data_IF_172313787685
#
_entry.id   IF_172313787685
#
_cell.length_a   1.000
_cell.length_b   1.000
_cell.length_c   1.000
_cell.angle_alpha   90.00
_cell.angle_beta   90.00
_cell.angle_gamma   90.00
#
_symmetry.space_group_name_H-M   'P 1'
#
loop_
_entity.id
_entity.type
_entity.pdbx_description
1 polymer ?
#
# COMPACT_ATOMS: atom_id res chain seq x y z
N UNK A 1 -16.51 -8.91 -58.16
CA UNK A 1 -15.68 -8.49 -58.46
C UNK A 1 -15.51 -9.10 -56.42
N UNK A 2 -16.76 -10.22 -55.67
CA UNK A 2 -16.27 -10.21 -54.40
C UNK A 2 -15.49 -11.48 -53.78
N UNK A 3 -14.90 -12.51 -54.68
CA UNK A 3 -15.12 -13.74 -54.75
C UNK A 3 -13.63 -14.27 -54.74
N UNK A 4 -12.46 -13.45 -55.27
CA UNK A 4 -11.26 -13.34 -54.93
C UNK A 4 -10.75 -13.26 -53.65
N UNK A 5 -11.37 -12.84 -52.74
CA UNK A 5 -10.65 -12.30 -51.70
C UNK A 5 -10.52 -13.40 -50.35
N UNK A 6 -11.28 -14.75 -50.40
CA UNK A 6 -11.81 -15.80 -49.77
C UNK A 6 -10.65 -16.85 -49.49
N UNK A 7 -9.91 -16.77 -51.14
CA UNK A 7 -9.11 -18.13 -51.59
C UNK A 7 -7.26 -17.65 -51.00
N UNK A 8 -7.23 -16.45 -50.69
CA UNK A 8 -5.91 -16.26 -50.05
C UNK A 8 -5.74 -15.92 -48.81
N UNK A 9 -6.67 -16.02 -47.85
CA UNK A 9 -6.50 -16.02 -46.29
C UNK A 9 -6.78 -18.12 -46.29
N UNK A 10 -7.66 -18.54 -46.73
CA UNK A 10 -7.38 -19.92 -46.49
C UNK A 10 -6.28 -21.10 -46.68
N UNK A 11 -5.30 -19.95 -47.92
CA UNK A 11 -4.11 -20.30 -48.14
C UNK A 11 -3.05 -20.06 -46.73
N UNK A 12 -3.52 -18.85 -46.35
CA UNK A 12 -2.51 -18.66 -44.74
C UNK A 12 -3.08 -19.64 -43.88
N UNK A 13 -4.03 -20.05 -43.66
CA UNK A 13 -4.48 -20.90 -42.57
C UNK A 13 -3.98 -22.61 -42.69
N UNK A 14 -3.97 -22.80 -44.06
CA UNK A 14 -3.56 -24.21 -44.16
C UNK A 14 -1.89 -24.17 -44.10
N UNK A 15 -1.09 -22.96 -44.60
CA UNK A 15 0.02 -23.01 -44.58
C UNK A 15 1.00 -22.56 -43.30
N UNK A 16 -0.05 -22.25 -42.29
CA UNK A 16 0.08 -22.23 -40.72
C UNK A 16 -0.11 -23.47 -39.86
N UNK A 17 -1.07 -24.16 -40.58
CA UNK A 17 -1.69 -25.64 -39.88
C UNK A 17 -0.61 -26.75 -40.09
N UNK A 18 -0.27 -26.47 -41.48
CA UNK A 18 1.04 -27.35 -42.10
C UNK A 18 2.98 -26.81 -41.33
N UNK A 19 2.96 -25.76 -40.90
CA UNK A 19 4.12 -25.35 -40.12
C UNK A 19 4.04 -26.04 -38.55
N UNK A 20 2.62 -25.57 -38.20
CA UNK A 20 2.72 -26.47 -36.68
C UNK A 20 2.48 -27.95 -36.96
N UNK A 21 2.06 -28.55 -37.46
CA UNK A 21 1.99 -30.40 -37.70
C UNK A 21 3.45 -30.47 -38.04
N UNK A 22 4.15 -29.57 -39.08
CA UNK A 22 5.39 -30.04 -38.94
C UNK A 22 6.19 -29.81 -37.71
N UNK A 23 6.42 -29.23 -37.14
CA UNK A 23 6.77 -28.93 -35.62
C UNK A 23 6.68 -30.18 -34.74
N UNK A 24 5.54 -30.26 -34.96
CA UNK A 24 5.18 -31.85 -33.93
C UNK A 24 5.71 -33.02 -34.40
N UNK A 25 6.03 -33.21 -35.76
CA UNK A 25 6.28 -34.19 -36.80
C UNK A 25 7.97 -34.40 -36.44
N UNK A 26 8.30 -32.95 -36.21
CA UNK A 26 9.99 -32.70 -35.72
C UNK A 26 10.60 -33.36 -34.33
N UNK A 27 9.68 -33.82 -33.51
CA UNK A 27 10.06 -34.30 -32.58
C UNK A 27 10.84 -36.10 -32.69
N UNK A 28 12.24 -36.18 -33.45
CA UNK A 28 12.85 -36.88 -33.31
C UNK A 28 12.31 -37.60 -31.89
N UNK A 29 12.33 -39.05 -32.50
CA UNK A 29 12.14 -39.84 -31.15
C UNK A 29 13.47 -39.65 -30.26
N UNK A 30 13.49 -38.96 -29.06
CA UNK A 30 14.64 -39.51 -28.41
C UNK A 30 14.34 -40.80 -28.03
N UNK A 31 15.36 -41.79 -28.61
CA UNK A 31 15.70 -43.10 -27.89
C UNK A 31 15.60 -43.50 -26.53
N UNK A 32 14.61 -43.74 -26.57
CA UNK A 32 14.17 -44.64 -25.16
C UNK A 32 16.05 -45.33 -24.89
N UNK A 33 16.67 -44.66 -24.63
CA UNK A 33 17.41 -45.81 -23.81
C UNK A 33 16.95 -46.58 -22.95
N UNK A 34 16.99 -47.68 -22.81
CA UNK A 34 16.07 -49.14 -22.15
C UNK A 34 16.88 -48.48 -20.98
N UNK A 35 15.65 -47.81 -20.06
CA UNK A 35 15.94 -47.79 -18.45
C UNK A 35 16.69 -49.26 -17.89
N UNK A 36 17.75 -49.71 -18.21
CA UNK A 36 18.07 -51.03 -17.09
C UNK A 36 17.45 -50.58 -15.55
N UNK A 37 16.49 -51.14 -15.14
CA UNK A 37 15.89 -51.07 -13.75
C UNK A 37 16.72 -51.31 -12.92
N UNK A 38 17.31 -50.30 -12.02
CA UNK A 38 17.89 -50.40 -11.01
C UNK A 38 19.42 -49.60 -10.79
N UNK A 39 19.55 -49.31 -11.71
CA UNK A 39 21.01 -48.36 -11.48
C UNK A 39 20.35 -46.74 -10.84
N UNK A 40 20.42 -46.71 -10.03
CA UNK A 40 20.39 -45.39 -9.10
C UNK A 40 21.28 -44.51 -10.18
N UNK A 41 20.89 -43.53 -10.68
CA UNK A 41 21.20 -42.52 -11.23
C UNK A 41 22.36 -41.61 -10.29
N UNK A 42 23.66 -42.06 -10.39
CA UNK A 42 24.52 -41.57 -9.32
C UNK A 42 24.81 -40.28 -9.68
N UNK A 43 24.92 -39.24 -8.86
CA UNK A 43 25.13 -38.13 -9.01
C UNK A 43 27.10 -37.77 -9.61
N UNK A 44 27.49 -37.61 -11.15
CA UNK A 44 28.33 -37.48 -11.09
C UNK A 44 29.39 -36.09 -10.60
N UNK A 45 29.12 -36.45 -9.08
CA UNK A 45 29.56 -35.36 -8.24
C UNK A 45 29.92 -35.92 -7.26
N UNK A 46 31.11 -35.59 -6.27
CA UNK A 46 31.13 -35.84 -5.11
C UNK A 46 30.39 -34.63 -3.72
N UNK A 47 30.19 -35.10 -3.09
CA UNK A 47 29.14 -33.84 -2.02
C UNK A 47 29.97 -32.51 -1.82
N UNK A 48 31.57 -32.76 -1.85
CA UNK A 48 32.17 -31.51 -1.57
C UNK A 48 32.19 -30.59 -2.97
N UNK A 49 32.04 -31.46 -4.17
CA UNK A 49 31.63 -30.60 -5.30
C UNK A 49 30.57 -30.13 -5.30
N UNK A 50 29.58 -30.62 -5.35
CA UNK A 50 27.98 -30.13 -5.40
C UNK A 50 27.71 -28.97 -4.04
N UNK A 51 28.36 -28.92 -3.44
CA UNK A 51 28.66 -28.12 -2.53
C UNK A 51 29.43 -26.62 -2.61
N UNK A 52 30.72 -27.04 -2.86
CA UNK A 52 31.70 -26.01 -3.40
C UNK A 52 30.77 -25.09 -4.92
N UNK A 53 30.22 -25.60 -5.82
CA UNK A 53 29.71 -25.27 -6.81
C UNK A 53 28.07 -24.41 -6.32
N UNK A 54 27.77 -24.98 -5.45
CA UNK A 54 26.13 -24.40 -4.84
C UNK A 54 26.57 -22.97 -3.94
N UNK A 55 28.07 -23.07 -3.37
CA UNK A 55 27.90 -21.67 -2.59
C UNK A 55 28.94 -21.02 -3.64
N UNK A 56 29.12 -21.34 -4.89
CA UNK A 56 29.88 -20.31 -5.55
C UNK A 56 28.64 -19.69 -6.63
N UNK A 57 27.73 -20.40 -6.58
CA UNK A 57 26.65 -19.99 -7.45
C UNK A 57 25.39 -19.10 -6.83
N UNK A 58 25.58 -19.25 -5.57
CA UNK A 58 24.60 -18.57 -3.98
C UNK A 58 25.70 -17.48 -4.23
N UNK A 59 27.22 -16.99 -4.13
CA UNK A 59 27.52 -15.54 -4.02
C UNK A 59 27.54 -15.34 -5.56
N UNK A 60 27.31 -15.60 -6.41
CA UNK A 60 27.07 -15.06 -7.79
C UNK A 60 25.79 -14.70 -7.75
N UNK A 61 24.66 -14.91 -7.32
CA UNK A 61 23.17 -14.58 -6.75
C UNK A 61 22.65 -15.47 -8.00
N UNK A 62 22.93 -16.52 -8.66
CA UNK A 62 22.40 -17.45 -9.13
C UNK A 62 21.76 -18.86 -8.46
N UNK A 63 20.50 -18.13 -7.77
CA UNK A 63 19.87 -18.93 -6.95
C UNK A 63 19.77 -20.18 -7.42
N UNK A 64 18.20 -19.90 -9.02
CA UNK A 64 17.88 -21.18 -9.58
C UNK A 64 19.09 -22.51 -9.79
N UNK A 65 20.21 -21.96 -10.29
CA UNK A 65 21.18 -22.73 -10.62
C UNK A 65 21.89 -23.48 -8.98
N UNK A 66 22.10 -22.94 -8.40
CA UNK A 66 22.19 -22.95 -6.62
C UNK A 66 21.57 -24.14 -5.99
N UNK A 67 20.03 -24.25 -6.60
CA UNK A 67 19.04 -25.00 -5.73
C UNK A 67 19.28 -26.13 -6.41
N UNK A 68 19.51 -26.45 -7.68
CA UNK A 68 20.23 -28.09 -8.35
C UNK A 68 21.19 -28.40 -7.50
N UNK A 69 22.28 -27.94 -7.23
CA UNK A 69 23.25 -28.39 -6.84
C UNK A 69 23.15 -28.81 -4.68
N UNK A 70 22.19 -27.95 -4.58
CA UNK A 70 21.87 -28.26 -2.89
C UNK A 70 21.05 -29.58 -2.57
N UNK A 71 20.00 -29.66 -3.65
CA UNK A 71 18.96 -30.71 -4.04
C UNK A 71 19.86 -31.83 -4.34
N UNK A 72 20.88 -31.71 -4.95
CA UNK A 72 21.67 -33.04 -5.20
C UNK A 72 22.44 -33.35 -4.13
N UNK A 73 23.09 -32.20 -3.63
CA UNK A 73 23.85 -32.84 -1.94
C UNK A 73 22.91 -33.28 -1.08
N UNK A 74 22.01 -32.86 -1.01
CA UNK A 74 20.99 -33.46 -0.01
C UNK A 74 20.48 -34.87 -0.26
N UNK A 75 21.11 -35.46 -1.66
CA UNK A 75 20.14 -36.66 -1.59
C UNK A 75 21.61 -37.80 -1.77
N UNK A 76 22.65 -36.96 -1.35
CA UNK A 76 24.04 -37.44 -1.23
C UNK A 76 24.68 -37.90 0.15
N UNK A 77 23.61 -36.84 1.49
CA UNK A 77 24.46 -37.01 2.74
C UNK A 77 23.01 -37.35 3.40
N UNK A 78 23.91 -37.96 4.33
CA UNK A 78 22.85 -38.47 5.88
C UNK A 78 22.91 -38.16 6.97
N UNK A 79 24.25 -36.61 6.87
CA UNK A 79 24.73 -36.55 8.61
C UNK A 79 23.83 -35.40 8.68
N UNK A 80 23.17 -35.28 9.97
CA UNK A 80 21.69 -34.26 10.12
C UNK A 80 22.35 -32.94 10.29
N UNK A 81 23.89 -32.62 11.20
CA UNK A 81 23.64 -31.58 10.94
C UNK A 81 24.22 -30.40 9.26
N UNK A 82 25.11 -31.07 8.20
CA UNK A 82 24.73 -30.87 6.87
C UNK A 82 23.40 -30.84 6.36
N UNK A 83 22.67 -31.63 6.31
CA UNK A 83 21.32 -31.71 6.04
C UNK A 83 20.26 -30.65 6.50
N UNK A 84 20.88 -30.30 7.74
CA UNK A 84 20.42 -28.58 8.15
C UNK A 84 20.67 -27.60 7.56
N UNK A 85 21.97 -27.43 7.50
CA UNK A 85 22.45 -26.72 6.76
C UNK A 85 22.24 -26.12 5.01
N UNK A 86 22.04 -27.61 4.41
CA UNK A 86 21.74 -27.43 3.50
C UNK A 86 20.53 -26.99 3.47
N UNK A 87 19.20 -27.51 4.00
CA UNK A 87 18.32 -26.80 4.53
C UNK A 87 17.90 -25.23 4.21
N UNK A 88 18.50 -24.98 5.15
CA UNK A 88 19.12 -23.53 6.05
C UNK A 88 19.40 -22.83 4.39
N UNK A 89 20.21 -23.06 3.55
CA UNK A 89 20.64 -22.58 2.35
C UNK A 89 19.86 -22.54 1.13
N UNK A 90 19.11 -23.86 0.89
CA UNK A 90 17.72 -24.01 0.17
C UNK A 90 16.80 -22.92 0.77
N UNK A 91 16.33 -22.57 1.35
CA UNK A 91 15.73 -21.83 2.52
C UNK A 91 16.12 -20.66 1.80
N UNK A 92 17.57 -19.75 1.76
CA UNK A 92 17.80 -18.78 1.00
C UNK A 92 17.78 -18.37 0.12
N UNK A 93 18.27 -19.30 -1.28
CA UNK A 93 17.95 -19.35 -2.47
C UNK A 93 16.01 -19.50 -2.59
N UNK A 94 15.34 -19.97 -2.12
CA UNK A 94 13.90 -19.93 -2.11
C UNK A 94 13.36 -18.43 -2.09
N UNK A 95 13.91 -17.95 -0.76
CA UNK A 95 13.80 -16.52 -0.58
C UNK A 95 14.36 -15.61 -1.32
N UNK A 96 15.27 -15.40 -1.78
CA UNK A 96 15.46 -14.97 -2.74
C UNK A 96 14.98 -14.60 -4.04
N UNK A 97 14.52 -15.81 -4.60
CA UNK A 97 13.50 -15.96 -5.93
C UNK A 97 12.05 -15.95 -5.46
N UNK A 98 11.75 -15.67 -4.30
CA UNK A 98 10.50 -15.01 -3.79
C UNK A 98 8.97 -15.96 -3.65
N UNK A 99 10.28 -17.16 -3.62
CA UNK A 99 8.93 -18.53 -3.05
C UNK A 99 9.24 -18.70 -1.69
N UNK A 100 8.37 -17.93 -1.25
CA UNK A 100 8.13 -17.96 0.61
C UNK A 100 7.71 -19.27 0.75
N UNK A 101 6.50 -19.30 0.49
CA UNK A 101 5.70 -20.95 1.25
C UNK A 101 7.09 -21.76 1.22
N UNK A 102 7.71 -22.13 0.21
CA UNK A 102 9.27 -23.13 -0.02
C UNK A 102 10.01 -23.24 0.74
N UNK A 103 10.39 -21.55 0.82
CA UNK A 103 11.49 -21.04 1.55
C UNK A 103 10.96 -21.30 3.41
N UNK A 104 9.88 -21.09 3.54
CA UNK A 104 9.52 -21.13 5.27
C UNK A 104 8.99 -22.64 5.12
N UNK A 105 8.90 -23.56 4.28
CA UNK A 105 8.78 -25.03 4.40
C UNK A 105 10.65 -25.39 4.50
N UNK A 106 11.38 -25.01 3.97
CA UNK A 106 12.83 -25.59 4.22
C UNK A 106 13.24 -24.74 5.58
N UNK A 107 12.91 -23.75 5.89
CA UNK A 107 13.77 -23.26 6.77
C UNK A 107 13.01 -23.85 8.53
N UNK A 108 11.58 -24.48 8.79
CA UNK A 108 11.48 -25.59 9.55
C UNK A 108 11.60 -26.72 9.27
N UNK A 109 12.43 -27.27 8.06
CA UNK A 109 13.11 -28.74 8.26
C UNK A 109 14.36 -28.39 8.56
N UNK A 110 14.89 -27.15 8.55
CA UNK A 110 16.80 -27.07 9.39
C UNK A 110 16.56 -26.96 10.46
N UNK A 111 15.51 -25.89 11.35
CA UNK A 111 15.47 -26.30 12.39
C UNK A 111 15.30 -27.52 13.12
N UNK A 112 13.86 -28.48 12.26
CA UNK A 112 13.70 -29.48 12.83
C UNK A 112 14.36 -30.59 13.04
N UNK A 113 15.79 -30.48 12.20
CA UNK A 113 16.94 -31.08 12.78
C UNK A 113 17.62 -31.49 13.79
N UNK A 114 17.55 -30.42 14.90
CA UNK A 114 18.24 -30.11 15.83
C UNK A 114 19.43 -29.67 15.61
N UNK A 115 20.44 -29.93 14.50
CA UNK A 115 21.65 -29.75 14.45
C UNK A 115 22.58 -28.73 13.81
N UNK A 116 21.35 -27.61 13.78
CA UNK A 116 21.64 -26.51 12.95
C UNK A 116 22.16 -25.59 13.95
N UNK A 117 23.65 -25.08 13.74
CA UNK A 117 24.30 -24.10 14.41
C UNK A 117 23.69 -22.87 15.21
N UNK A 118 23.60 -22.70 16.37
CA UNK A 118 22.52 -21.67 17.25
C UNK A 118 22.63 -20.03 16.09
N UNK A 119 24.00 -19.64 16.07
CA UNK A 119 23.88 -18.76 15.36
C UNK A 119 22.95 -18.88 13.71
N UNK A 120 22.82 -19.81 12.76
CA UNK A 120 22.01 -19.97 12.03
C UNK A 120 21.19 -20.02 12.28
N UNK A 121 20.13 -20.69 13.45
CA UNK A 121 19.36 -21.33 13.86
C UNK A 121 17.86 -19.78 14.35
N UNK A 122 19.00 -18.79 14.85
CA UNK A 122 18.25 -17.84 15.38
C UNK A 122 17.95 -17.11 14.40
N UNK A 123 18.83 -16.98 12.72
CA UNK A 123 18.61 -16.17 11.70
C UNK A 123 17.49 -17.01 10.78
N UNK A 124 17.48 -18.13 11.30
CA UNK A 124 16.18 -19.04 10.59
C UNK A 124 14.92 -18.66 11.02
N UNK A 125 14.68 -18.44 12.03
CA UNK A 125 13.77 -18.36 13.34
C UNK A 125 13.24 -16.84 12.86
N UNK A 126 14.13 -15.63 12.93
CA UNK A 126 13.87 -14.27 12.56
C UNK A 126 13.55 -14.20 11.14
N UNK A 127 14.38 -15.44 10.17
CA UNK A 127 13.51 -15.22 8.57
C UNK A 127 12.07 -15.48 8.77
N UNK A 128 11.39 -16.96 9.75
CA UNK A 128 10.34 -17.01 9.45
C UNK A 128 9.28 -16.69 10.15
N UNK A 129 9.57 -15.18 11.17
CA UNK A 129 8.90 -14.29 11.30
C UNK A 129 8.47 -13.38 10.45
N UNK A 130 9.36 -13.18 8.83
CA UNK A 130 9.64 -11.94 8.46
C UNK A 130 8.80 -12.56 7.00
N UNK A 131 9.21 -13.94 6.68
CA UNK A 131 8.61 -14.37 5.26
C UNK A 131 7.24 -13.95 5.21
N UNK A 132 5.85 -14.06 6.33
CA UNK A 132 5.06 -14.04 5.82
C UNK A 132 4.93 -12.65 5.38
N UNK A 133 5.37 -11.57 6.05
CA UNK A 133 5.33 -9.95 5.71
C UNK A 133 5.56 -10.00 4.15
N UNK A 134 6.65 -10.74 3.77
CA UNK A 134 7.29 -10.19 2.61
C UNK A 134 6.64 -11.20 1.38
N UNK A 135 6.37 -12.26 1.77
CA UNK A 135 5.39 -12.78 0.94
C UNK A 135 4.17 -12.16 0.76
N UNK A 136 3.56 -11.18 1.55
CA UNK A 136 2.06 -10.60 1.20
C UNK A 136 1.99 -9.27 0.75
N UNK A 137 3.83 -8.76 0.58
CA UNK A 137 4.16 -7.68 -0.53
C UNK A 137 4.39 -7.86 -1.31
N UNK A 138 4.71 -9.14 -1.60
CA UNK A 138 5.06 -9.78 -3.03
C UNK A 138 3.80 -9.97 -4.08
N UNK A 139 2.67 -10.42 -3.11
CA UNK A 139 1.46 -11.12 -3.52
C UNK A 139 0.93 -9.88 -4.08
N UNK A 140 0.64 -8.93 -3.10
CA UNK A 140 0.00 -7.35 -3.15
C UNK A 140 0.96 -7.12 -4.42
N UNK A 141 1.94 -7.19 -4.92
CA UNK A 141 2.95 -6.10 -5.99
C UNK A 141 2.46 -6.16 -7.25
N UNK A 142 2.54 -7.81 -6.85
CA UNK A 142 2.13 -8.75 -8.18
C UNK A 142 0.57 -8.59 -8.90
N UNK A 143 -0.11 -8.34 -7.57
CA UNK A 143 -1.69 -8.04 -8.29
C UNK A 143 -2.02 -6.83 -8.84
N UNK A 144 -0.95 -5.70 -8.08
CA UNK A 144 -1.06 -4.32 -8.50
C UNK A 144 -0.38 -4.44 -9.86
N UNK A 145 0.70 -5.18 -10.35
CA UNK A 145 1.04 -5.11 -11.71
C UNK A 145 0.17 -5.90 -12.42
N UNK A 146 -0.53 -6.65 -12.40
CA UNK A 146 -1.58 -6.95 -13.02
C UNK A 146 -2.51 -6.34 -13.60
N UNK A 147 -3.01 -5.68 -12.52
CA UNK A 147 -4.17 -4.77 -12.61
C UNK A 147 -3.65 -3.54 -13.26
N UNK A 148 -2.74 -3.26 -13.31
CA UNK A 148 -1.96 -2.02 -14.47
C UNK A 148 -1.79 -2.50 -15.41
N UNK A 149 -1.28 -3.89 -15.50
CA UNK A 149 -1.16 -4.67 -17.58
C UNK A 149 -2.47 -4.91 -17.74
N UNK A 150 -4.13 -4.89 -16.86
CA UNK A 150 -5.01 -5.13 -17.47
C UNK A 150 -5.76 -3.88 -17.79
N UNK A 151 -5.68 -2.82 -16.70
CA UNK A 151 -5.44 -1.26 -17.52
C UNK A 151 -5.28 -1.29 -18.79
N UNK A 152 -3.67 -0.88 -18.78
CA UNK A 152 -2.91 -0.89 -20.15
C UNK A 152 -3.90 -1.38 -21.66
N UNK A 153 -4.20 -2.48 -20.72
CA UNK A 153 -4.68 -3.79 -22.10
C UNK A 153 -6.66 -3.26 -22.51
N UNK A 154 -6.78 -2.31 -21.52
CA UNK A 154 -8.28 -1.90 -21.44
C UNK A 154 -9.11 -2.67 -21.18
N UNK A 155 -8.58 -4.12 -20.10
CA UNK A 155 -9.53 -4.96 -19.30
C UNK A 155 -9.67 -4.29 -17.88
N UNK A 156 -10.92 -3.56 -18.27
CA UNK A 156 -10.68 -2.70 -16.90
C UNK A 156 -11.87 -3.69 -15.64
N UNK A 157 -12.66 -4.76 -15.90
CA UNK A 157 -13.10 -5.45 -15.17
C UNK A 157 -12.16 -6.54 -14.03
N UNK A 158 -11.21 -6.98 -14.82
CA UNK A 158 -10.19 -8.09 -14.38
C UNK A 158 -8.90 -6.73 -13.78
N UNK A 159 -8.69 -5.22 -13.87
CA UNK A 159 -7.90 -4.73 -13.48
C UNK A 159 -8.50 -4.52 -11.84
N UNK A 160 -9.90 -3.85 -11.76
CA UNK A 160 -10.99 -3.42 -10.77
C UNK A 160 -10.69 -5.03 -9.55
N UNK A 161 -10.77 -6.18 -9.88
CA UNK A 161 -9.98 -7.01 -8.80
C UNK A 161 -9.00 -7.22 -8.47
N UNK A 162 -8.08 -7.10 -9.66
CA UNK A 162 -6.60 -7.30 -8.70
C UNK A 162 -6.15 -5.70 -7.92
N UNK A 163 -6.58 -4.69 -8.37
CA UNK A 163 -6.04 -3.70 -7.67
C UNK A 163 -6.98 -3.45 -6.10
N UNK A 164 -8.25 -4.09 -6.30
CA UNK A 164 -8.70 -4.06 -4.47
C UNK A 164 -8.11 -5.09 -4.18
N UNK A 165 -7.78 -6.15 -4.32
CA UNK A 165 -6.88 -7.23 -3.74
C UNK A 165 -5.30 -6.76 -3.60
N UNK A 166 -4.58 -6.18 -4.11
CA UNK A 166 -3.58 -5.55 -3.95
C UNK A 166 -3.41 -4.52 -2.88
N UNK A 167 -4.45 -3.98 -2.89
CA UNK A 167 -4.74 -2.76 -1.73
C UNK A 167 -4.87 -3.03 -0.58
N UNK A 168 -6.28 -4.37 -0.22
CA UNK A 168 -6.42 -5.21 0.78
C UNK A 168 -5.41 -5.66 1.51
N UNK A 169 -3.93 -6.52 0.28
CA UNK A 169 -2.87 -6.72 0.95
C UNK A 169 -1.77 -5.96 1.65
N UNK A 170 -1.93 -4.31 0.43
CA UNK A 170 -0.78 -3.73 1.21
C UNK A 170 -1.59 -1.97 0.60
N UNK A 171 -1.89 -1.50 1.75
CA UNK A 171 -2.47 -0.11 1.40
C UNK A 171 -1.29 1.08 1.24
N UNK A 172 -0.26 0.63 1.31
CA UNK A 172 0.60 1.78 1.22
C UNK A 172 0.77 1.61 -0.82
N UNK A 173 0.11 0.76 -1.51
CA UNK A 173 0.44 1.01 -3.03
C UNK A 173 -0.84 1.77 -3.33
N UNK A 174 -1.95 2.53 -2.02
CA UNK A 174 -2.57 3.55 -2.76
C UNK A 174 -2.22 5.09 -3.30
N UNK A 175 -0.97 5.21 -2.34
CA UNK A 175 0.19 6.40 -2.64
C UNK A 175 0.32 6.34 -4.21
N UNK A 176 0.39 5.24 -5.20
CA UNK A 176 0.74 5.39 -6.66
C UNK A 176 -0.08 6.38 -6.82
N UNK A 177 0.27 6.74 -7.99
CA UNK A 177 -0.36 8.13 -8.68
C UNK A 177 -1.51 7.48 -9.48
N UNK A 178 -2.47 6.68 -9.29
CA UNK A 178 -3.50 5.46 -10.10
C UNK A 178 -4.73 6.04 -10.05
N UNK A 179 -4.88 7.56 -10.23
CA UNK A 179 -5.91 8.29 -10.50
C UNK A 179 -6.79 7.91 -11.71
N UNK A 180 -6.13 7.68 -12.49
CA UNK A 180 -7.21 6.92 -14.00
C UNK A 180 -7.27 6.10 -13.86
N UNK A 181 -6.96 5.14 -13.46
CA UNK A 181 -7.71 3.46 -12.80
C UNK A 181 -8.63 4.31 -12.05
N UNK A 182 -8.74 4.52 -11.31
CA UNK A 182 -10.12 4.85 -10.23
C UNK A 182 -11.42 6.03 -10.57
N UNK A 183 -10.73 6.54 -11.50
CA UNK A 183 -11.75 7.29 -12.25
C UNK A 183 -12.47 6.36 -13.41
N UNK A 184 -11.77 5.62 -14.02
CA UNK A 184 -12.11 4.73 -15.26
C UNK A 184 -12.99 3.39 -14.64
N UNK A 185 -12.59 3.25 -13.33
CA UNK A 185 -13.72 2.23 -12.65
C UNK A 185 -14.46 2.72 -11.92
N UNK A 186 -14.71 3.95 -11.48
CA UNK A 186 -15.99 4.55 -11.00
C UNK A 186 -17.12 4.59 -12.25
N UNK A 187 -16.39 5.30 -13.58
CA UNK A 187 -17.55 5.46 -14.54
C UNK A 187 -17.62 4.03 -15.37
N UNK A 188 -16.58 3.03 -14.98
CA UNK A 188 -17.33 1.42 -15.60
C UNK A 188 -18.61 0.76 -14.40
N UNK A 189 -18.14 0.61 -13.23
CA UNK A 189 -19.43 0.60 -12.18
C UNK A 189 -20.24 1.29 -12.35
N UNK A 190 -20.55 2.28 -12.38
CA UNK A 190 -21.35 3.30 -12.23
C UNK A 190 -22.80 2.84 -13.90
N UNK A 191 -21.87 2.47 -14.64
CA UNK A 191 -22.84 2.30 -16.14
C UNK A 191 -22.88 0.28 -16.23
N UNK A 192 -22.23 -0.12 -15.68
CA UNK A 192 -22.25 -1.75 -15.33
C UNK A 192 -23.83 -1.87 -14.83
N UNK A 193 -24.79 -2.71 -15.56
CA UNK A 193 -25.63 -3.38 -15.60
C UNK A 193 -25.40 -4.87 -14.72
N UNK A 194 -25.55 -5.30 -14.30
CA UNK A 194 -25.24 -6.78 -13.66
C UNK A 194 -26.69 -7.39 -13.30
N UNK A 195 -26.63 -8.81 -13.07
CA UNK A 195 -27.62 -9.33 -12.27
C UNK A 195 -28.03 -9.23 -11.19
N UNK A 196 -29.03 -9.21 -10.83
CA UNK A 196 -30.01 -9.36 -9.06
C UNK A 196 -28.56 -10.34 -8.42
N UNK A 197 -27.87 -10.99 -8.60
CA UNK A 197 -27.15 -11.93 -7.74
C UNK A 197 -25.78 -11.19 -7.62
N UNK A 198 -25.19 -10.61 -8.85
CA UNK A 198 -24.22 -10.09 -8.44
C UNK A 198 -23.85 -8.16 -8.70
N UNK A 199 -25.13 -7.67 -8.44
CA UNK A 199 -25.46 -6.28 -8.06
C UNK A 199 -24.89 -5.99 -7.13
N UNK A 200 -25.33 -6.42 -5.71
CA UNK A 200 -24.26 -6.13 -4.63
C UNK A 200 -23.07 -6.50 -4.58
N UNK A 201 -22.59 -6.89 -5.25
CA UNK A 201 -20.84 -7.04 -5.39
C UNK A 201 -20.57 -5.46 -6.21
N UNK A 202 -20.95 -5.34 -7.05
CA UNK A 202 -20.93 -4.25 -8.00
C UNK A 202 -21.12 -2.88 -7.66
N UNK A 203 -22.12 -2.58 -6.26
CA UNK A 203 -22.63 -1.65 -5.48
C UNK A 203 -21.65 -1.83 -4.44
N UNK A 204 -21.13 -2.70 -3.93
CA UNK A 204 -19.88 -2.55 -2.98
C UNK A 204 -18.24 -2.13 -3.06
N UNK A 205 -17.77 -2.65 -4.83
CA UNK A 205 -17.33 -2.22 -5.79
C UNK A 205 -17.26 -0.80 -6.08
N UNK A 206 -18.36 -0.15 -6.32
CA UNK A 206 -18.37 1.21 -6.44
C UNK A 206 -18.55 2.11 -5.34
N UNK A 207 -18.76 1.67 -4.31
CA UNK A 207 -18.77 2.59 -3.45
C UNK A 207 -17.33 2.80 -3.12
N UNK A 208 -16.83 1.58 -2.86
CA UNK A 208 -15.07 1.45 -2.57
C UNK A 208 -14.19 2.28 -3.64
N UNK A 209 -14.30 2.47 -4.80
CA UNK A 209 -13.72 3.21 -5.70
C UNK A 209 -14.49 4.98 -5.51
N UNK A 210 -15.60 4.97 -5.33
CA UNK A 210 -16.06 6.32 -4.60
C UNK A 210 -14.92 6.70 -3.96
N UNK A 211 -14.92 6.16 -2.67
CA UNK A 211 -14.20 6.31 -1.58
C UNK A 211 -12.75 7.03 -1.86
N UNK A 212 -12.01 5.68 -2.55
CA UNK A 212 -10.46 5.70 -3.30
C UNK A 212 -10.45 7.19 -4.19
N UNK A 213 -11.55 7.53 -4.97
CA UNK A 213 -11.69 8.99 -5.72
C UNK A 213 -11.96 9.95 -4.90
N UNK A 214 -12.40 10.10 -3.41
CA UNK A 214 -12.64 10.73 -2.69
C UNK A 214 -14.03 11.76 -2.44
N UNK A 215 -15.36 11.20 -3.51
CA UNK A 215 -16.12 11.41 -3.41
C UNK A 215 -16.96 10.93 -1.91
N UNK A 216 -16.86 10.75 -0.58
CA UNK A 216 -17.32 10.22 0.20
C UNK A 216 -18.84 10.39 0.02
N UNK A 217 -19.44 10.86 0.22
CA UNK A 217 -20.86 11.39 -0.12
C UNK A 217 -21.51 10.57 -0.87
N UNK A 218 -21.31 10.11 -1.95
CA UNK A 218 -21.58 9.38 -3.32
C UNK A 218 -21.58 7.46 -2.68
N UNK A 219 -19.73 7.59 -2.33
CA UNK A 219 -19.94 6.16 -1.29
C UNK A 219 -20.91 5.79 -0.25
N UNK A 220 -21.42 6.76 0.40
CA UNK A 220 -21.96 6.37 1.52
C UNK A 220 -23.62 6.47 1.08
N UNK A 221 -23.60 7.28 0.01
CA UNK A 221 -25.12 6.90 -0.43
C UNK A 221 -25.15 5.15 -1.46
N UNK A 222 -24.19 4.93 -1.88
CA UNK A 222 -24.05 3.70 -2.36
C UNK A 222 -24.37 2.24 -1.72
N UNK A 223 -23.89 2.79 -0.43
CA UNK A 223 -23.57 1.93 0.67
C UNK A 223 -25.51 2.11 1.02
N UNK A 224 -25.66 3.07 1.42
CA UNK A 224 -27.08 3.17 1.95
C UNK A 224 -27.66 2.14 0.84
N UNK A 225 -27.66 2.56 -0.33
CA UNK A 225 -28.81 2.02 -1.44
C UNK A 225 -28.70 0.12 -1.15
N UNK A 226 -26.97 -0.04 -1.40
CA UNK A 226 -26.98 -1.51 -0.79
C UNK A 226 -27.74 -2.07 0.32
N UNK A 227 -27.85 -1.34 1.03
CA UNK A 227 -28.41 -2.36 2.54
C UNK A 227 -30.06 -2.22 1.80
N UNK A 228 -30.45 -1.22 2.06
CA UNK A 228 -31.97 -1.04 1.54
C UNK A 228 -32.47 -1.86 0.29
N UNK A 229 -31.57 -1.95 -0.98
CA UNK A 229 -31.97 -2.94 -1.53
C UNK A 229 -31.87 -5.01 -1.68
N UNK A 230 -30.43 -4.87 -0.77
CA UNK A 230 -30.28 -5.90 -0.82
C UNK A 230 -29.86 -6.73 0.40
N UNK A 231 -30.74 -6.33 1.11
CA UNK A 231 -30.81 -6.69 2.72
C UNK A 231 -30.52 -8.10 2.90
N UNK A 232 -29.56 -8.40 4.10
CA UNK A 232 -29.11 -9.89 4.27
C UNK A 232 -27.90 -10.41 3.61
N UNK A 233 -27.49 -9.80 2.27
CA UNK A 233 -26.25 -9.96 1.54
C UNK A 233 -25.41 -9.68 2.41
N UNK A 234 -24.43 -10.73 2.03
CA UNK A 234 -22.68 -10.14 2.70
C UNK A 234 -21.86 -9.23 2.22
N UNK A 235 -22.64 -8.63 1.36
CA UNK A 235 -21.95 -7.31 1.24
C UNK A 235 -22.59 -6.23 1.53
N UNK A 236 -23.93 -6.52 2.17
CA UNK A 236 -24.79 -5.60 2.74
C UNK A 236 -24.19 -5.59 4.32
N UNK A 237 -24.11 -6.86 4.56
CA UNK A 237 -23.45 -6.64 5.92
C UNK A 237 -21.37 -6.29 6.33
N UNK A 238 -20.94 -6.13 4.57
CA UNK A 238 -19.88 -5.44 4.85
C UNK A 238 -19.84 -3.80 4.88
N UNK A 239 -20.96 -2.82 4.02
CA UNK A 239 -21.80 -2.00 3.90
C UNK A 239 -21.61 -1.59 5.15
N UNK A 240 -22.72 -2.55 5.91
CA UNK A 240 -23.14 -1.66 7.74
C UNK A 240 -21.46 -1.11 8.38
N UNK A 241 -20.71 -2.57 8.54
CA UNK A 241 -19.47 -2.45 8.66
C UNK A 241 -18.69 -0.95 8.05
N UNK A 242 -18.77 -0.79 7.19
CA UNK A 242 -18.05 0.29 6.10
C UNK A 242 -18.78 1.95 6.72
N UNK A 243 -20.27 2.10 7.14
CA UNK A 243 -21.40 2.86 7.67
C UNK A 243 -20.57 3.61 8.46
N UNK A 244 -20.24 2.33 9.58
CA UNK A 244 -20.08 2.36 10.33
C UNK A 244 -18.64 3.43 11.23
N UNK A 245 -18.03 2.94 10.08
CA UNK A 245 -16.09 3.27 10.52
C UNK A 245 -16.25 4.69 9.68
N UNK A 246 -17.65 5.25 8.50
CA UNK A 246 -17.69 6.36 8.39
C UNK A 246 -18.38 7.13 9.41
N UNK A 247 -19.28 6.87 9.84
CA UNK A 247 -20.21 7.63 11.02
C UNK A 247 -18.69 7.45 12.30
N UNK A 248 -17.92 6.32 12.86
CA UNK A 248 -17.01 6.42 13.47
C UNK A 248 -15.91 8.05 13.56
N UNK A 249 -15.90 7.94 12.03
CA UNK A 249 -14.55 9.29 11.40
C UNK A 249 -15.13 10.33 11.69
N UNK A 250 -16.92 10.19 11.51
CA UNK A 250 -17.08 11.89 11.19
C UNK A 250 -17.54 11.41 13.34
N UNK A 251 -18.02 10.92 14.20
CA UNK A 251 -17.89 10.84 15.57
C UNK A 251 -16.98 11.31 16.69
N UNK A 252 -15.50 10.78 15.56
CA UNK A 252 -14.42 11.02 16.88
C UNK A 252 -14.29 13.01 16.01
N UNK A 253 -15.08 13.92 16.15
CA UNK A 253 -15.25 15.18 15.32
C UNK A 253 -16.71 15.75 15.43
N UNK A 254 -17.50 15.26 16.28
CA UNK A 254 -18.57 15.59 16.69
C UNK A 254 -19.21 14.64 18.08
N UNK A 255 -18.49 15.87 19.43
CA UNK A 255 -19.50 14.80 20.85
C UNK A 255 -20.98 14.67 20.26
N UNK A 256 -21.47 13.99 20.74
CA UNK A 256 -22.52 13.28 21.08
C UNK A 256 -23.18 14.76 21.47
N UNK A 257 -24.49 15.38 20.46
CA UNK A 257 -25.83 16.42 21.08
C UNK A 257 -26.03 15.09 22.28
N UNK A 258 -25.95 16.21 23.25
CA UNK A 258 -26.95 16.03 23.75
C UNK A 258 -28.32 16.03 23.82
N UNK A 259 -29.14 15.71 24.31
CA UNK A 259 -30.58 15.33 24.37
C UNK A 259 -31.10 16.84 24.43
N UNK A 260 -32.16 17.51 23.52
CA UNK A 260 -32.53 18.86 23.59
C UNK A 260 -33.03 19.20 24.88
N UNK A 261 -32.48 19.62 25.89
CA UNK A 261 -32.96 20.75 26.68
C UNK A 261 -33.60 22.13 26.47
N UNK A 262 -35.32 21.70 26.43
CA UNK A 262 -35.76 23.52 26.18
C UNK A 262 -35.43 23.99 26.98
N UNK A 263 -34.69 24.19 28.04
CA UNK A 263 -34.14 25.30 29.39
C UNK A 263 -32.71 25.82 28.89
N UNK A 264 -31.98 25.43 27.55
CA UNK A 264 -30.80 25.09 27.05
C UNK A 264 -31.12 27.26 27.44
N UNK A 265 -31.89 27.75 26.61
CA UNK A 265 -32.15 28.85 25.44
C UNK A 265 -31.92 30.14 26.36
N UNK A 266 -32.05 29.91 28.05
CA UNK A 266 -32.34 31.13 28.87
C UNK A 266 -30.90 31.06 29.68
N UNK A 267 -29.59 30.47 29.38
CA UNK A 267 -28.47 30.73 30.14
C UNK A 267 -27.47 31.85 29.15
N UNK A 268 -27.59 32.67 29.37
CA UNK A 268 -26.31 33.97 28.77
C UNK A 268 -24.74 32.84 28.28
N UNK A 269 -24.46 33.05 27.08
CA UNK A 269 -23.42 32.62 27.02
C UNK A 269 -21.96 33.31 26.98
N UNK A 270 -21.93 33.28 28.86
CA UNK A 270 -20.80 34.01 29.45
C UNK A 270 -19.31 32.78 29.00
N UNK A 271 -19.29 32.00 27.94
CA UNK A 271 -18.00 31.16 27.40
C UNK A 271 -17.11 31.80 26.56
N UNK A 272 -16.05 32.74 26.52
CA UNK A 272 -15.10 33.33 26.15
C UNK A 272 -14.90 32.63 24.76
N UNK A 273 -14.72 31.52 25.01
CA UNK A 273 -14.06 30.23 24.11
C UNK A 273 -14.95 30.05 23.03
N UNK A 274 -14.81 30.14 21.77
CA UNK A 274 -15.53 30.02 20.29
C UNK A 274 -14.91 28.39 20.45
N UNK A 275 -13.51 28.39 20.12
CA UNK A 275 -12.84 27.08 19.55
C UNK A 275 -11.52 27.05 20.41
N UNK A 276 -11.45 25.40 20.56
CA UNK A 276 -10.44 24.94 21.33
C UNK A 276 -10.34 23.47 21.19
N UNK A 277 -8.78 23.34 20.19
CA UNK A 277 -8.42 22.05 19.74
C UNK A 277 -6.93 21.74 19.67
N UNK A 278 -6.54 20.69 20.03
CA UNK A 278 -5.35 19.93 19.79
C UNK A 278 -4.66 19.16 18.58
N UNK A 279 -3.54 19.35 17.58
CA UNK A 279 -3.65 18.82 16.65
C UNK A 279 -2.04 18.21 16.84
N UNK A 280 -1.75 16.79 16.32
CA UNK A 280 -0.60 16.57 15.83
C UNK A 280 -0.20 16.46 14.37
N UNK A 281 0.79 16.91 13.99
CA UNK A 281 1.20 16.86 12.78
C UNK A 281 2.73 16.13 12.68
N UNK A 282 2.51 14.87 12.19
CA UNK A 282 3.25 13.82 12.29
C UNK A 282 3.71 13.67 10.75
N UNK A 283 3.09 14.28 9.62
CA UNK A 283 3.24 13.87 8.43
C UNK A 283 2.81 15.28 7.50
N UNK A 284 2.87 15.66 5.80
CA UNK A 284 2.62 16.96 5.12
C UNK A 284 1.04 16.79 5.38
N UNK A 285 0.34 17.54 5.38
CA UNK A 285 -1.40 17.52 5.63
C UNK A 285 -1.67 18.54 5.43
N UNK A 286 -3.44 19.14 5.45
CA UNK A 286 -4.08 20.13 5.48
C UNK A 286 -5.50 20.22 6.53
N UNK A 287 -5.10 20.87 7.47
CA UNK A 287 -6.36 20.79 8.07
C UNK A 287 -7.59 22.50 8.26
N UNK A 288 -8.24 22.39 7.62
CA UNK A 288 -9.13 23.60 7.04
C UNK A 288 -10.29 23.35 8.38
N UNK A 289 -10.59 24.12 8.83
CA UNK A 289 -11.96 24.78 9.56
C UNK A 289 -13.01 25.79 9.33
N UNK A 290 -13.74 26.16 9.23
CA UNK A 290 -14.96 27.07 9.13
C UNK A 290 -16.08 26.98 9.77
N UNK A 291 -16.34 28.09 10.58
CA UNK A 291 -17.19 28.26 11.81
C UNK A 291 -17.95 29.52 11.11
N UNK A 292 -19.27 29.52 11.61
CA UNK A 292 -19.83 30.98 11.71
C UNK A 292 -18.99 32.23 12.23
N UNK A 293 -18.15 32.85 11.16
CA UNK A 293 -17.53 33.62 11.57
C UNK A 293 -16.06 33.65 11.84
N UNK A 294 -15.55 32.12 11.72
CA UNK A 294 -13.97 31.89 12.21
C UNK A 294 -13.76 31.38 11.67
N UNK A 295 -12.28 31.16 10.66
CA UNK A 295 -11.99 30.47 9.57
C UNK A 295 -10.68 29.83 10.04
N UNK A 296 -9.58 29.38 10.09
CA UNK A 296 -7.94 28.78 9.67
C UNK A 296 -7.69 27.58 9.43
N UNK A 297 -6.66 27.95 8.40
CA UNK A 297 -6.08 26.67 7.90
C UNK A 297 -4.54 26.49 8.56
N UNK A 298 -4.35 24.83 8.23
CA UNK A 298 -2.84 24.82 8.87
C UNK A 298 -2.30 23.93 7.67
N UNK A 299 -1.43 23.86 6.94
CA UNK A 299 -0.71 23.36 5.98
C UNK A 299 0.73 22.86 6.28
N UNK A 300 1.00 21.63 5.68
CA UNK A 300 2.09 21.35 6.52
C UNK A 300 2.55 20.56 4.73
N UNK A 301 3.91 21.36 4.48
CA UNK A 301 4.31 20.91 3.09
C UNK A 301 6.18 21.19 2.65
N UNK A 302 6.35 20.39 1.65
CA UNK A 302 7.82 20.48 1.38
C UNK A 302 7.93 21.01 -0.05
N UNK A 303 9.03 22.12 -0.19
CA UNK A 303 9.50 22.33 -1.30
C UNK A 303 10.09 21.17 -2.00
N UNK A 304 10.65 20.14 -1.66
CA UNK A 304 12.10 19.63 -1.92
C UNK A 304 10.65 18.03 -2.48
N UNK A 305 10.71 17.79 -3.39
CA UNK A 305 10.39 16.89 -4.30
C UNK A 305 10.68 15.13 -3.63
N UNK A 306 11.70 15.39 -2.82
CA UNK A 306 11.99 14.03 -2.69
C UNK A 306 12.49 13.58 -1.10
N UNK A 307 11.41 14.35 -0.71
CA UNK A 307 11.26 14.21 0.86
C UNK A 307 10.54 13.00 1.40
N UNK A 308 10.50 12.31 2.41
CA UNK A 308 9.65 11.10 2.80
C UNK A 308 8.18 11.90 3.22
N UNK A 309 7.03 10.96 3.13
CA UNK A 309 5.70 12.04 3.53
C UNK A 309 5.63 12.14 4.95
N UNK A 310 6.18 11.26 5.64
CA UNK A 310 6.22 11.35 7.29
C UNK A 310 6.89 12.91 8.03
N UNK A 311 7.65 13.57 6.70
CA UNK A 311 8.13 14.62 6.86
C UNK A 311 8.13 16.22 6.48
N UNK A 312 8.27 17.27 6.88
CA UNK A 312 7.97 18.56 6.25
C UNK A 312 8.77 19.76 6.74
N UNK A 313 9.05 20.37 5.41
CA UNK A 313 10.22 21.60 5.44
C UNK A 313 9.32 22.76 6.59
N UNK A 314 7.89 22.81 5.86
CA UNK A 314 7.08 23.98 5.96
C UNK A 314 6.18 24.04 6.69
N UNK A 315 5.52 24.98 7.65
CA UNK A 315 3.85 24.85 7.82
C UNK A 315 3.44 26.44 8.17
N UNK A 316 2.19 26.60 7.39
CA UNK A 316 1.86 27.82 6.96
C UNK A 316 0.58 27.22 8.16
N UNK A 317 0.13 28.61 8.72
CA UNK A 317 -0.98 28.86 9.34
C UNK A 317 -1.83 30.18 8.79
N UNK A 318 -2.72 30.11 8.44
CA UNK A 318 -3.49 30.82 8.01
C UNK A 318 -5.11 31.12 9.18
N UNK A 319 -5.36 32.52 9.43
CA UNK A 319 -6.00 32.78 10.77
C UNK A 319 -6.74 33.94 10.23
N UNK A 320 -8.32 33.30 9.99
CA UNK A 320 -9.39 34.54 9.62
C UNK A 320 -10.33 34.08 8.51
N UNK A 321 -11.04 35.22 8.50
CA UNK A 321 -11.89 35.21 7.01
C UNK A 321 -11.63 36.41 5.84
N UNK A 322 -11.87 35.80 4.81
CA UNK A 322 -12.06 36.95 3.76
C UNK A 322 -10.52 38.15 3.95
N UNK A 323 -10.85 39.57 3.81
CA UNK A 323 -9.90 40.35 3.91
C UNK A 323 -8.96 40.57 5.20
N UNK A 324 -9.81 39.96 6.30
CA UNK A 324 -8.90 40.04 7.91
C UNK A 324 -7.91 38.96 8.04
N UNK A 325 -7.63 38.08 6.78
CA UNK A 325 -6.97 37.25 6.61
C UNK A 325 -5.63 37.65 6.90
N UNK A 326 -5.06 36.50 8.15
CA UNK A 326 -3.22 36.45 8.38
C UNK A 326 -2.63 34.91 8.07
N UNK A 327 -1.59 35.10 7.25
CA UNK A 327 -0.71 33.92 6.78
C UNK A 327 0.43 34.10 7.60
N UNK A 328 0.91 33.13 8.30
CA UNK A 328 2.22 32.81 8.72
C UNK A 328 2.52 31.84 8.21
N UNK A 329 3.93 31.77 8.10
CA UNK A 329 4.61 30.61 7.55
C UNK A 329 5.81 30.50 8.46
N UNK A 330 6.43 29.28 9.10
CA UNK A 330 7.46 28.87 9.69
C UNK A 330 8.32 27.50 8.67
N UNK A 331 9.82 27.50 8.71
CA UNK A 331 10.33 26.58 8.60
C UNK A 331 11.27 26.07 8.81
N UNK A 332 10.97 24.72 8.87
CA UNK A 332 11.91 23.82 10.06
C UNK A 332 13.99 24.43 9.76
N UNK A 333 14.33 24.65 8.78
CA UNK A 333 15.72 25.63 9.12
C UNK A 333 15.73 27.03 9.58
N UNK A 334 14.74 27.98 10.09
CA UNK A 334 14.80 28.58 10.97
C UNK A 334 14.31 28.25 11.82
N UNK A 335 13.72 27.00 12.19
CA UNK A 335 12.91 26.56 13.72
C UNK A 335 11.56 27.49 14.17
N UNK A 336 11.25 27.58 14.85
CA UNK A 336 9.83 28.06 15.89
C UNK A 336 10.38 28.65 16.97
N UNK A 337 10.94 29.61 16.87
CA UNK A 337 11.45 30.55 18.12
C UNK A 337 10.50 31.09 19.29
N UNK A 338 8.81 30.62 19.22
CA UNK A 338 7.77 31.14 19.49
C UNK A 338 7.13 30.18 20.19
N UNK A 339 6.38 30.13 21.68
CA UNK A 339 5.89 29.14 22.20
C UNK A 339 4.53 29.00 21.63
N UNK A 340 3.77 30.71 21.00
CA UNK A 340 2.55 31.06 20.66
C UNK A 340 2.66 32.15 19.99
N UNK A 341 1.62 32.31 18.94
CA UNK A 341 1.36 33.01 18.10
C UNK A 341 0.00 33.90 18.51
N UNK A 342 -0.25 34.81 18.74
CA UNK A 342 -1.72 35.48 18.64
C UNK A 342 -2.33 36.21 17.75
N UNK A 343 -2.73 36.45 17.10
CA UNK A 343 -3.62 37.28 16.30
C UNK A 343 -5.19 38.08 16.83
N UNK A 344 -5.43 39.41 16.69
CA UNK A 344 -6.74 39.76 17.17
C UNK A 344 -6.77 40.08 15.75
N UNK A 345 -8.28 40.42 15.92
CA UNK A 345 -8.84 40.39 14.45
C UNK A 345 -10.38 41.50 15.02
N UNK A 346 -10.37 42.76 14.12
CA UNK A 346 -11.56 43.63 14.31
C UNK A 346 -12.89 42.65 14.23
N UNK A 347 -13.69 43.39 15.05
CA UNK A 347 -14.75 42.31 15.53
C UNK A 347 -14.80 41.75 17.16
N UNK A 348 -13.67 42.17 17.79
CA UNK A 348 -13.33 41.17 18.96
C UNK A 348 -13.24 40.06 19.07
N UNK A 349 -12.50 39.02 18.10
CA UNK A 349 -11.96 37.31 18.17
C UNK A 349 -10.36 37.72 18.69
N UNK A 350 -9.73 36.79 19.13
CA UNK A 350 -8.66 36.57 18.97
C UNK A 350 -7.82 35.12 18.69
N UNK A 351 -7.04 34.62 17.89
CA UNK A 351 -7.09 33.69 17.83
C UNK A 351 -5.15 33.60 18.24
N UNK A 352 -5.11 31.97 18.59
CA UNK A 352 -3.94 31.65 19.69
C UNK A 352 -3.75 30.41 19.01
N UNK A 353 -2.53 30.72 18.87
CA UNK A 353 -1.91 29.38 17.91
C UNK A 353 -0.24 29.15 19.15
N UNK A 354 -0.29 27.86 19.61
CA UNK A 354 0.87 27.64 20.65
C UNK A 354 1.31 26.13 19.64
N UNK A 355 2.59 26.41 20.02
CA UNK A 355 4.11 25.08 19.36
C UNK A 355 4.20 24.26 20.93
N UNK A 356 3.43 23.76 21.60
CA UNK A 356 3.80 22.84 22.53
C UNK A 356 4.89 21.98 22.34
N UNK A 357 5.01 21.34 21.12
CA UNK A 357 6.29 20.38 21.31
C UNK A 357 6.31 20.69 20.07
N UNK A 358 7.94 21.04 19.55
CA UNK A 358 8.52 21.20 18.14
C UNK A 358 9.61 19.67 17.91
N UNK A 359 9.92 18.78 17.15
CA UNK A 359 10.88 18.18 16.90
C UNK A 359 11.41 18.45 15.22
N UNK A 360 12.44 18.66 15.23
CA UNK A 360 13.31 18.49 13.56
C UNK A 360 14.33 17.72 14.21
N UNK A 361 14.56 17.26 12.98
CA UNK A 361 15.50 16.23 12.06
C UNK A 361 15.99 16.65 11.14
N UNK A 362 17.28 15.98 10.47
CA UNK A 362 17.68 16.21 9.07
C UNK A 362 17.40 15.24 7.91
N UNK A 363 17.34 15.68 6.93
CA UNK A 363 17.26 14.79 5.84
C UNK A 363 18.28 15.06 4.89
N UNK A 364 18.53 13.99 4.37
CA UNK A 364 19.81 13.68 3.05
C UNK A 364 18.98 13.63 1.86
N UNK A 365 18.93 14.45 1.42
CA UNK A 365 18.47 15.05 -0.34
C UNK A 365 19.38 14.79 -1.49
N UNK A 366 19.14 13.66 -2.53
CA UNK A 366 20.02 13.88 -3.45
C UNK A 366 19.54 15.19 -4.73
N UNK A 367 20.67 16.36 -5.29
CA UNK A 367 20.48 16.81 -5.96
C UNK A 367 20.39 15.90 -7.25
N UNK A 368 19.15 15.69 -7.81
CA UNK A 368 18.68 15.31 -9.62
C UNK A 368 19.67 15.81 -10.56
N UNK A 369 20.35 16.85 -10.55
CA UNK A 369 21.17 17.16 -11.46
C UNK A 369 22.42 16.91 -11.38
N UNK A 370 22.78 17.70 -10.01
CA UNK A 370 24.55 17.42 -9.74
C UNK A 370 24.82 16.35 -9.10
N UNK A 371 24.20 15.34 -9.08
CA UNK A 371 24.27 14.13 -8.28
C UNK A 371 25.06 14.33 -6.23
N UNK A 372 24.88 15.53 -5.62
CA UNK A 372 25.57 15.99 -4.56
C UNK A 372 24.38 15.81 -3.44
N UNK A 373 24.76 15.26 -2.42
CA UNK A 373 24.08 14.91 -1.07
C UNK A 373 24.06 16.02 -0.64
N UNK A 374 22.68 17.02 -0.42
CA UNK A 374 22.26 18.22 0.37
C UNK A 374 21.74 17.38 1.94
N UNK A 375 21.97 17.80 3.02
CA UNK A 375 21.20 18.02 4.15
C UNK A 375 20.96 19.00 4.65
N UNK A 376 19.16 18.66 4.89
CA UNK A 376 18.14 20.43 4.97
C UNK A 376 17.72 19.51 6.60
N UNK A 377 17.55 20.03 7.19
CA UNK A 377 16.38 20.75 8.45
C UNK A 377 14.88 20.54 7.93
N UNK A 378 14.28 19.14 8.40
CA UNK A 378 13.03 18.95 8.48
C UNK A 378 12.42 19.17 9.90
N UNK A 379 11.03 19.11 9.93
CA UNK A 379 9.84 18.79 11.45
C UNK A 379 9.62 17.39 11.18
N UNK A 380 10.03 16.81 12.51
CA UNK A 380 9.76 15.19 12.37
C UNK A 380 7.83 15.35 12.82
N UNK A 381 7.94 15.93 14.06
CA UNK A 381 6.64 16.63 14.59
C UNK A 381 6.09 17.51 15.24
N UNK A 382 4.93 17.79 15.26
CA UNK A 382 5.07 19.17 15.95
C UNK A 382 3.62 19.17 16.51
N UNK A 383 3.15 19.51 18.02
CA UNK A 383 1.97 19.49 18.17
C UNK A 383 1.39 20.78 18.83
N UNK A 384 0.70 21.05 18.13
CA UNK A 384 0.01 22.75 17.92
C UNK A 384 -1.33 23.13 18.75
N UNK A 385 -1.82 23.82 19.40
CA UNK A 385 -2.52 23.89 20.45
C UNK A 385 -3.55 25.20 19.39
N UNK A 386 -4.42 25.24 19.27
CA UNK A 386 -5.51 25.96 18.37
C UNK A 386 -6.78 26.67 19.46
N UNK A 387 -6.07 28.12 19.65
CA UNK A 387 -8.05 28.47 20.56
C UNK A 387 -8.44 29.52 19.77
N UNK A 388 -9.61 29.70 19.91
CA UNK A 388 -10.20 31.41 19.98
C UNK A 388 -11.16 32.19 20.59
N UNK A 389 -11.17 33.31 21.17
CA UNK A 389 -11.85 33.52 22.05
C UNK A 389 -12.79 34.92 21.50
N UNK A 390 -13.81 35.15 22.01
CA UNK A 390 -14.52 36.56 21.66
C UNK A 390 -13.66 37.61 22.81
N UNK A 391 -13.07 38.39 22.47
CA UNK A 391 -12.67 39.76 23.13
C UNK A 391 -14.27 40.37 23.49
N UNK A 392 -14.66 40.37 24.70
CA UNK A 392 -15.45 41.48 25.38
C UNK A 392 -14.81 42.92 25.11
N UNK A 393 -15.24 43.81 23.61
CA UNK A 393 -15.12 45.05 23.68
C UNK A 393 -16.03 45.89 24.54
N UNK A 394 -15.43 46.68 25.74
CA UNK A 394 -16.28 47.50 26.59
C UNK A 394 -17.10 48.67 25.68
#
# INVERSE_FOLDING_TARGET
>A
MKDTINTKQNRLYIKLIFVLVAALLFCTPLKAQKTVPGQAVTSPYDINKCLARAEELFALNQFPAALIFYYEALTLTEHPGIIAKIHFRIGECLESIRRFDFATYRYKLALSTGALPDLLSSRAIMKLEHLPEMAQKEEATRLYKSAMQNYKTRNIRLAIDDYLASIRLLPELLNRSDRGLIEDAVKYLTYLSEGKEREPERLLKLATFLELHGSIEKAVETLQQLIIIYPGTDQAREAEMKLESFAGTYISHTKPEEPYDPFKDFAEPDSPIVFENEYSLTKTTTISKELRGVAFTITTFNDAHQLPSDRYEKIEVILGVGAEQKEIIFSAAQGINMDKVVFDVPGGLRYIVSFNDVSTTSASIRDSYTGDIKIIKVFNYIRLGMKIERLYTD
#
